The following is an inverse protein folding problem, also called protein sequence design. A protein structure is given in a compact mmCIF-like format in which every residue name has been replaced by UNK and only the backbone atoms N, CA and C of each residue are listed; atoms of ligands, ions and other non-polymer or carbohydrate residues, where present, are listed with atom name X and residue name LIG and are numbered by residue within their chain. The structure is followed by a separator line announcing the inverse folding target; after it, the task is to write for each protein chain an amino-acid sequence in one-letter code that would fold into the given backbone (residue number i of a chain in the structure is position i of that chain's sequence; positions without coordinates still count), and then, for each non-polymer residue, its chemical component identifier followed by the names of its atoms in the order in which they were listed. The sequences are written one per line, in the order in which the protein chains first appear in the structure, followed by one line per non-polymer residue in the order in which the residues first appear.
data_IF_135094823931
#
_entry.id   IF_135094823931
#
_cell.length_a   1.000
_cell.length_b   1.000
_cell.length_c   1.000
_cell.angle_alpha   90.00
_cell.angle_beta   90.00
_cell.angle_gamma   90.00
#
_symmetry.space_group_name_H-M   'P 1'
#
loop_
_entity.id
_entity.type
_entity.pdbx_description
1 polymer ?
#
# COMPACT_ATOMS: atom_id res chain seq x y z
N UNK A 1 30.02 7.74 -20.04
CA UNK A 1 29.23 9.18 -20.35
C UNK A 1 27.50 8.74 -20.26
N UNK A 2 27.01 9.99 -19.69
CA UNK A 2 25.73 10.24 -19.33
C UNK A 2 24.99 10.48 -20.06
N UNK A 3 23.95 10.41 -21.13
CA UNK A 3 22.98 11.20 -21.93
C UNK A 3 21.76 11.94 -21.09
N UNK A 4 21.86 13.35 -21.37
CA UNK A 4 20.33 14.10 -20.85
C UNK A 4 19.43 14.37 -21.91
N UNK A 5 18.37 13.83 -21.82
CA UNK A 5 17.52 14.08 -23.28
C UNK A 5 16.39 14.98 -22.60
N UNK A 6 16.43 15.06 -21.24
CA UNK A 6 14.49 15.79 -20.52
C UNK A 6 15.14 16.44 -19.37
N UNK A 7 14.87 17.73 -18.94
CA UNK A 7 15.11 18.09 -17.60
C UNK A 7 13.33 17.88 -16.67
N UNK A 8 13.76 17.34 -15.59
CA UNK A 8 12.87 17.90 -14.44
C UNK A 8 12.28 18.68 -13.88
N UNK A 9 10.87 19.41 -13.80
CA UNK A 9 10.33 20.51 -13.36
C UNK A 9 10.67 20.63 -11.90
N UNK A 10 11.40 21.46 -11.50
CA UNK A 10 11.41 21.58 -10.18
C UNK A 10 11.21 23.00 -10.02
N UNK A 11 10.52 23.61 -8.52
CA UNK A 11 10.72 24.71 -8.01
C UNK A 11 11.59 25.69 -8.19
N UNK A 12 11.71 26.77 -8.02
CA UNK A 12 12.90 28.12 -8.02
C UNK A 12 13.44 27.75 -6.57
N UNK A 13 12.54 27.64 -5.78
CA UNK A 13 12.73 27.46 -4.48
C UNK A 13 13.83 26.10 -4.26
N UNK A 14 13.45 24.91 -4.42
CA UNK A 14 14.07 23.77 -4.23
C UNK A 14 15.06 23.75 -5.26
N UNK A 15 15.03 24.41 -6.45
CA UNK A 15 16.41 24.40 -7.19
C UNK A 15 17.82 24.93 -6.70
N UNK A 16 17.34 26.01 -5.87
CA UNK A 16 18.22 27.45 -5.68
C UNK A 16 18.69 27.02 -4.43
N UNK A 17 17.96 25.95 -3.52
CA UNK A 17 18.23 25.11 -2.11
C UNK A 17 19.37 23.60 -2.52
N UNK A 18 19.36 23.28 -4.02
CA UNK A 18 19.80 22.10 -4.32
C UNK A 18 21.04 22.64 -5.25
N UNK A 19 21.05 24.19 -5.55
CA UNK A 19 22.09 24.71 -5.81
C UNK A 19 23.28 25.31 -5.17
N UNK A 20 22.81 25.18 -3.63
CA UNK A 20 23.89 25.62 -2.97
C UNK A 20 24.26 24.66 -2.14
N UNK A 21 23.49 23.64 -2.59
CA UNK A 21 24.04 21.96 -1.71
C UNK A 21 23.36 21.98 -0.07
N UNK A 22 21.87 22.97 -0.03
CA UNK A 22 21.24 23.56 1.27
C UNK A 22 20.72 21.68 1.62
N UNK A 23 20.30 21.68 0.69
CA UNK A 23 18.70 20.21 0.94
C UNK A 23 19.28 19.01 -0.11
N UNK A 24 19.35 17.75 -0.14
CA UNK A 24 19.55 16.73 -1.37
C UNK A 24 17.91 16.49 -1.62
N UNK A 25 16.99 16.65 -0.72
CA UNK A 25 15.44 16.59 -1.15
C UNK A 25 14.85 16.96 -2.00
N UNK A 26 13.54 16.51 -3.20
CA UNK A 26 13.24 17.26 -3.90
C UNK A 26 11.66 16.38 -4.23
N UNK A 27 10.64 17.33 -4.49
CA UNK A 27 9.36 16.68 -5.23
C UNK A 27 8.99 16.25 -6.17
N UNK A 28 8.71 15.32 -6.55
CA UNK A 28 8.01 15.10 -8.27
C UNK A 28 6.71 14.45 -7.68
N UNK A 29 5.87 14.74 -9.28
CA UNK A 29 4.74 14.36 -8.96
C UNK A 29 4.26 13.17 -9.84
N UNK A 30 5.75 12.07 -10.30
CA UNK A 30 5.72 10.68 -10.80
C UNK A 30 6.90 10.02 -10.14
N UNK A 31 6.96 8.89 -10.09
CA UNK A 31 7.77 7.97 -9.41
C UNK A 31 9.15 8.19 -11.06
N UNK A 32 10.50 8.01 -10.40
CA UNK A 32 11.47 8.43 -11.29
C UNK A 32 12.13 6.91 -10.85
N UNK A 33 13.24 6.34 -11.43
CA UNK A 33 13.64 5.25 -11.05
C UNK A 33 15.03 5.70 -10.39
N UNK A 34 15.68 4.79 -9.85
CA UNK A 34 16.95 5.10 -8.96
C UNK A 34 18.06 4.79 -10.10
N UNK A 35 18.70 6.21 -10.39
CA UNK A 35 20.32 6.43 -10.90
C UNK A 35 19.66 6.83 -12.35
N UNK A 36 18.35 7.36 -12.44
CA UNK A 36 18.19 8.08 -13.94
C UNK A 36 18.29 9.57 -13.75
N UNK A 37 19.28 9.94 -14.72
CA UNK A 37 19.75 10.91 -14.73
C UNK A 37 19.23 12.22 -15.70
N UNK A 38 18.73 13.26 -14.71
CA UNK A 38 18.22 14.41 -16.23
C UNK A 38 18.45 15.69 -15.27
N UNK A 39 18.40 16.87 -16.71
CA UNK A 39 18.78 17.92 -16.39
C UNK A 39 17.60 18.80 -14.87
N UNK A 40 17.87 19.72 -14.28
CA UNK A 40 17.20 20.31 -13.43
C UNK A 40 16.66 22.04 -13.95
N UNK A 41 15.36 21.69 -14.08
CA UNK A 41 14.73 22.95 -14.62
C UNK A 41 14.11 23.70 -13.78
N UNK A 42 13.81 25.24 -13.78
CA UNK A 42 13.26 25.87 -12.87
C UNK A 42 11.76 25.89 -13.29
N UNK A 43 10.35 25.58 -12.54
CA UNK A 43 9.57 25.77 -12.51
C UNK A 43 9.41 27.21 -12.55
N UNK A 44 9.02 27.96 -13.44
CA UNK A 44 8.55 29.70 -13.31
C UNK A 44 7.20 29.81 -14.15
N UNK A 45 6.51 30.33 -12.91
CA UNK A 45 4.86 30.65 -13.22
C UNK A 45 5.09 32.15 -14.24
N UNK A 46 5.26 32.47 -15.65
CA UNK A 46 5.48 33.30 -16.16
C UNK A 46 5.06 32.92 -17.79
N UNK A 47 4.61 33.85 -18.31
CA UNK A 47 4.37 33.85 -19.81
C UNK A 47 4.71 33.17 -20.96
N UNK A 48 4.30 32.43 -21.48
CA UNK A 48 5.51 31.63 -22.72
C UNK A 48 5.88 32.61 -23.79
N UNK A 49 7.37 33.28 -23.24
CA UNK A 49 8.16 33.37 -24.32
C UNK A 49 9.59 33.64 -23.84
N UNK A 50 9.86 33.42 -22.34
CA UNK A 50 11.36 33.58 -22.00
C UNK A 50 12.29 32.27 -22.06
N UNK A 51 13.67 32.58 -22.38
CA UNK A 51 14.43 31.55 -22.51
C UNK A 51 15.27 31.10 -20.68
N UNK A 52 15.28 29.78 -20.33
CA UNK A 52 15.65 29.84 -18.92
C UNK A 52 16.92 28.80 -18.61
N UNK A 53 18.11 29.27 -18.16
CA UNK A 53 18.94 28.67 -18.26
C UNK A 53 18.87 27.41 -17.07
N UNK A 54 19.48 26.41 -18.02
CA UNK A 54 19.23 25.33 -17.09
C UNK A 54 20.98 24.88 -16.39
N UNK A 55 22.02 25.07 -15.49
CA UNK A 55 22.93 24.54 -15.51
C UNK A 55 23.11 23.68 -14.48
N UNK A 56 22.03 22.72 -14.34
CA UNK A 56 22.46 21.91 -13.15
C UNK A 56 21.39 20.14 -13.75
N UNK A 57 22.33 19.49 -13.05
CA UNK A 57 21.75 18.21 -13.54
C UNK A 57 21.39 17.26 -12.27
N UNK A 58 20.96 16.05 -12.13
CA UNK A 58 20.93 15.15 -11.80
C UNK A 58 20.55 13.80 -11.53
N UNK A 59 21.15 13.05 -10.79
CA UNK A 59 21.09 11.43 -10.59
C UNK A 59 19.66 11.32 -9.33
N UNK A 60 18.75 11.07 -9.40
CA UNK A 60 17.65 9.93 -8.38
C UNK A 60 18.36 9.03 -7.64
N UNK A 61 18.97 9.23 -6.64
CA UNK A 61 19.31 8.04 -5.55
C UNK A 61 18.15 7.57 -4.70
N UNK A 62 17.26 7.87 -4.19
CA UNK A 62 16.16 7.60 -3.75
C UNK A 62 14.81 8.23 -4.33
N UNK A 63 13.72 7.22 -4.62
CA UNK A 63 12.19 8.13 -5.01
C UNK A 63 11.40 7.43 -4.10
N UNK A 64 10.57 7.45 -3.32
CA UNK A 64 9.62 7.44 -2.14
C UNK A 64 8.52 8.04 -1.82
N UNK A 65 7.31 7.32 -1.93
CA UNK A 65 5.85 7.47 -2.01
C UNK A 65 5.62 8.14 -0.33
N UNK A 66 5.44 9.89 -0.26
CA UNK A 66 4.85 10.12 0.71
C UNK A 66 3.45 10.22 0.94
N UNK A 67 2.79 10.69 2.29
CA UNK A 67 1.84 10.93 2.24
C UNK A 67 1.56 11.86 3.33
N UNK A 68 0.75 12.02 3.84
CA UNK A 68 0.67 12.90 5.03
C UNK A 68 0.46 12.59 6.43
N UNK A 69 1.24 10.93 7.05
CA UNK A 69 1.17 10.55 8.09
C UNK A 69 2.79 10.70 8.05
N UNK A 70 3.51 10.93 6.86
CA UNK A 70 4.65 11.58 7.05
C UNK A 70 4.79 12.99 7.65
N UNK A 71 5.93 13.00 8.66
CA UNK A 71 5.83 14.17 9.16
C UNK A 71 6.25 15.69 8.56
N UNK A 72 5.22 16.70 8.91
CA UNK A 72 5.17 18.12 7.59
C UNK A 72 6.63 18.81 8.27
N UNK A 73 6.99 18.58 9.14
CA UNK A 73 7.60 19.25 9.87
C UNK A 73 9.31 18.93 9.50
N UNK A 74 9.67 17.49 9.41
CA UNK A 74 10.37 16.82 8.59
C UNK A 74 11.09 16.80 6.88
N UNK A 75 9.69 16.91 6.71
CA UNK A 75 9.66 17.46 4.99
C UNK A 75 10.13 18.48 4.79
N UNK A 76 9.93 19.56 5.61
CA UNK A 76 10.27 21.04 5.46
C UNK A 76 11.83 20.77 5.70
N UNK A 77 12.55 20.23 6.67
CA UNK A 77 13.58 19.96 7.02
C UNK A 77 14.94 19.36 5.50
N UNK A 78 13.94 18.71 4.58
CA UNK A 78 14.80 17.85 3.74
C UNK A 78 14.27 18.42 2.64
N UNK A 79 13.25 19.49 2.50
CA UNK A 79 13.18 20.36 1.15
C UNK A 79 13.25 21.38 1.29
N UNK A 80 13.15 22.53 0.27
CA UNK A 80 13.00 24.12 0.72
C UNK A 80 11.98 24.66 0.60
N UNK A 81 10.71 23.39 0.92
CA UNK A 81 9.30 24.00 1.30
C UNK A 81 8.72 24.22 2.44
N UNK A 82 8.12 25.87 2.81
CA UNK A 82 7.30 25.68 3.97
C UNK A 82 6.54 24.43 4.90
N UNK A 83 6.39 24.55 5.77
CA UNK A 83 5.62 23.79 5.93
C UNK A 83 3.86 24.23 5.13
N UNK A 84 3.82 24.80 5.52
CA UNK A 84 2.37 25.80 4.81
C UNK A 84 2.14 25.20 3.25
N UNK A 85 3.53 25.32 2.59
CA UNK A 85 3.33 24.84 0.92
C UNK A 85 3.12 22.94 0.81
N UNK A 86 4.11 22.36 2.07
CA UNK A 86 3.79 20.88 2.30
C UNK A 86 2.12 20.71 2.32
N UNK A 87 1.55 21.32 3.10
CA UNK A 87 0.17 20.98 3.78
C UNK A 87 -0.86 21.28 2.60
N UNK A 88 -0.50 22.63 1.63
CA UNK A 88 -0.81 23.06 0.35
C UNK A 88 -1.21 21.87 -0.84
N UNK A 89 0.34 20.92 -0.62
CA UNK A 89 0.37 19.82 -1.45
C UNK A 89 -0.03 18.75 -1.29
N UNK A 90 -0.10 18.55 0.15
CA UNK A 90 -1.06 16.98 0.48
C UNK A 90 -2.38 17.64 0.32
N UNK A 91 -2.90 18.52 1.27
CA UNK A 91 -4.36 18.39 0.78
C UNK A 91 -4.72 18.83 -1.05
N UNK A 92 -3.91 19.07 -2.15
CA UNK A 92 -4.50 18.79 -3.32
C UNK A 92 -3.92 17.45 -4.00
N UNK A 93 -3.32 16.92 -3.19
CA UNK A 93 -2.76 15.33 -3.35
C UNK A 93 -2.54 14.44 -2.54
N UNK A 94 -3.53 13.19 -2.18
CA UNK A 94 -3.18 12.55 -1.64
C UNK A 94 -1.56 11.53 -1.12
N UNK A 95 -0.56 11.60 -2.15
CA UNK A 95 0.91 11.61 -1.93
C UNK A 95 1.66 12.01 -3.11
N UNK A 96 2.93 12.40 -2.42
CA UNK A 96 4.22 12.79 -3.68
C UNK A 96 5.30 11.80 -3.23
N UNK A 97 6.04 12.32 -4.42
CA UNK A 97 7.35 11.22 -4.35
C UNK A 97 8.52 12.66 -3.86
N UNK A 98 8.88 11.76 -2.66
CA UNK A 98 10.05 12.61 -2.06
C UNK A 98 11.63 11.98 -3.08
N UNK A 99 12.23 12.53 -3.59
CA UNK A 99 13.38 12.36 -4.30
C UNK A 99 14.87 12.95 -3.34
N UNK A 100 15.49 11.75 -3.34
CA UNK A 100 16.84 12.20 -2.96
C UNK A 100 17.84 11.83 -4.47
N UNK A 101 18.32 13.44 -4.38
CA UNK A 101 19.02 13.90 -5.87
C UNK A 101 20.80 14.05 -5.80
N UNK A 102 21.07 13.14 -6.17
CA UNK A 102 22.89 13.59 -6.17
C UNK A 102 22.97 14.90 -7.69
N UNK A 103 23.47 16.01 -6.92
CA UNK A 103 23.21 16.98 -7.97
C UNK A 103 24.62 17.57 -8.65
N UNK A 104 24.24 17.93 -9.34
CA UNK A 104 25.98 18.12 -10.62
C UNK A 104 25.99 19.61 -11.17
N UNK A 105 27.16 20.09 -11.75
CA UNK A 105 26.96 21.45 -12.11
C UNK A 105 26.78 20.88 -13.66
N UNK A 106 26.18 21.35 -14.67
CA UNK A 106 26.32 21.26 -15.88
C UNK A 106 27.88 21.90 -16.44
N UNK A 107 28.61 21.15 -17.05
CA UNK A 107 30.20 21.87 -17.60
C UNK A 107 29.55 23.45 -18.65
N UNK A 108 28.60 23.08 -19.33
CA UNK A 108 28.01 24.37 -20.23
C UNK A 108 26.63 24.62 -19.74
N UNK A 109 25.94 25.24 -19.38
CA UNK A 109 24.92 26.22 -19.13
C UNK A 109 23.72 26.11 -20.60
N UNK A 110 22.90 25.52 -20.46
CA UNK A 110 22.17 25.25 -21.95
C UNK A 110 20.78 26.77 -21.80
N UNK A 111 20.57 26.92 -22.84
CA UNK A 111 18.88 27.86 -22.90
C UNK A 111 17.82 27.22 -23.16
N UNK A 112 16.89 26.81 -22.37
CA UNK A 112 15.37 25.68 -22.75
C UNK A 112 14.28 26.99 -22.75
N UNK A 113 13.19 26.40 -23.86
CA UNK A 113 12.45 27.45 -23.91
C UNK A 113 11.28 27.11 -22.72
N UNK A 114 10.73 28.27 -21.85
CA UNK A 114 9.96 27.83 -21.18
C UNK A 114 8.27 27.25 -21.95
N UNK A 115 8.11 26.47 -21.10
CA UNK A 115 7.12 25.14 -21.48
C UNK A 115 5.84 24.75 -20.13
N UNK A 116 4.62 25.37 -20.20
CA UNK A 116 3.64 25.68 -19.27
C UNK A 116 2.89 24.47 -19.00
N UNK A 117 3.17 23.32 -19.30
CA UNK A 117 2.72 21.99 -19.17
C UNK A 117 3.90 20.32 -18.75
N UNK A 118 3.96 19.64 -18.41
CA UNK A 118 4.18 18.46 -18.04
C UNK A 118 5.24 18.15 -16.88
N UNK A 119 5.83 17.16 -16.06
CA UNK A 119 7.18 16.92 -15.46
C UNK A 119 8.33 16.81 -16.15
N UNK A 120 8.45 16.33 -16.97
CA UNK A 120 10.02 16.46 -17.73
C UNK A 120 9.82 17.53 -18.91
N UNK A 121 10.69 18.61 -19.33
CA UNK A 121 10.68 19.16 -20.43
C UNK A 121 11.89 18.87 -21.53
N UNK A 122 11.95 18.42 -22.36
CA UNK A 122 12.74 17.76 -23.74
C UNK A 122 13.73 19.16 -23.51
N UNK A 123 14.91 18.47 -23.61
CA UNK A 123 16.22 19.58 -24.15
C UNK A 123 15.86 19.56 -25.39
N UNK A 124 16.40 20.58 -26.26
CA UNK A 124 16.61 20.80 -27.45
C UNK A 124 17.53 20.27 -28.54
N UNK A 125 18.37 19.93 -27.48
CA UNK A 125 19.80 18.69 -28.13
C UNK A 125 19.85 17.61 -26.38
N UNK A 126 20.21 16.57 -27.12
CA UNK A 126 20.70 15.58 -25.95
C UNK A 126 22.03 15.72 -25.85
N UNK A 127 22.25 16.29 -24.26
CA UNK A 127 23.43 16.83 -23.59
C UNK A 127 24.10 15.37 -23.29
N UNK A 128 25.55 15.54 -23.46
CA UNK A 128 26.41 13.96 -23.26
C UNK A 128 27.70 14.75 -22.48
N UNK A 129 27.30 14.24 -21.08
CA UNK A 129 28.61 14.38 -19.73
C UNK A 129 29.32 13.37 -19.86
N UNK A 130 30.61 14.50 -19.68
CA UNK A 130 31.96 13.36 -19.86
C UNK A 130 32.42 13.10 -18.00
N UNK A 131 32.20 14.46 -17.50
CA UNK A 131 32.59 14.77 -16.36
C UNK A 131 31.60 15.02 -15.55
N UNK A 132 31.67 14.35 -14.27
CA UNK A 132 30.10 14.98 -12.99
C UNK A 132 31.41 15.84 -12.09
N UNK A 133 30.45 17.31 -12.30
CA UNK A 133 31.23 18.44 -11.38
C UNK A 133 30.51 18.15 -9.86
N UNK A 134 30.00 17.30 -8.68
CA UNK A 134 29.00 17.34 -7.93
C UNK A 134 28.92 18.86 -7.19
N UNK A 135 27.84 19.01 -7.00
CA UNK A 135 27.87 20.38 -5.88
C UNK A 135 28.03 20.14 -4.54
N UNK A 136 28.08 18.69 -4.06
CA UNK A 136 28.50 18.40 -2.94
C UNK A 136 29.36 17.40 -2.52
N UNK A 137 30.67 17.31 -2.17
CA UNK A 137 31.00 15.83 -2.60
C UNK A 137 30.83 14.94 -2.06
N UNK A 138 31.26 13.51 -2.41
CA UNK A 138 30.64 12.39 -2.18
C UNK A 138 29.91 12.42 -0.58
N UNK A 139 31.63 12.67 0.65
CA UNK A 139 31.19 13.10 2.27
C UNK A 139 30.05 14.07 2.69
N UNK A 140 29.58 14.98 2.27
CA UNK A 140 28.97 16.03 2.59
C UNK A 140 27.66 15.75 2.04
N UNK A 141 27.38 14.60 0.71
CA UNK A 141 26.07 14.36 0.36
C UNK A 141 25.95 12.87 1.25
N UNK A 142 26.65 12.20 1.30
CA UNK A 142 26.41 11.37 2.65
C UNK A 142 25.87 11.54 3.66
N UNK A 143 26.47 12.45 4.09
CA UNK A 143 26.40 13.12 5.48
C UNK A 143 25.16 13.82 5.93
N UNK A 144 24.47 14.53 4.73
CA UNK A 144 23.01 15.21 4.33
C UNK A 144 21.98 13.74 4.43
N UNK A 145 22.61 12.63 3.30
CA UNK A 145 21.69 11.58 3.30
C UNK A 145 21.47 11.23 4.19
N UNK A 146 22.83 10.60 5.25
CA UNK A 146 22.40 9.97 6.76
C UNK A 146 21.48 10.73 7.62
N UNK A 147 21.84 12.02 7.30
CA UNK A 147 20.75 12.86 8.46
C UNK A 147 19.12 12.95 8.02
N UNK A 148 19.47 12.25 6.61
CA UNK A 148 17.65 12.38 6.51
C UNK A 148 17.51 10.84 6.46
N UNK A 149 17.92 9.72 6.84
CA UNK A 149 17.88 8.55 7.23
C UNK A 149 17.68 8.56 8.76
N UNK A 150 18.59 9.58 9.30
CA UNK A 150 17.99 9.49 11.59
C UNK A 150 16.66 10.46 11.41
N UNK A 151 16.59 11.05 10.48
CA UNK A 151 15.20 11.25 10.13
C UNK A 151 13.95 10.73 9.94
N UNK A 152 14.34 9.29 9.38
CA UNK A 152 13.16 8.16 9.29
C UNK A 152 13.46 7.27 10.89
N UNK A 153 14.46 7.32 11.21
CA UNK A 153 14.83 6.66 12.37
C UNK A 153 14.09 7.55 13.74
N UNK A 154 13.94 9.15 13.86
CA UNK A 154 12.96 9.75 14.50
C UNK A 154 11.87 9.52 14.35
N UNK A 155 11.14 9.31 13.64
CA UNK A 155 9.46 8.89 14.00
C UNK A 155 9.38 7.83 13.92
N UNK A 156 10.47 6.33 13.99
CA UNK A 156 10.23 4.75 14.79
C UNK A 156 10.66 5.39 16.23
N UNK A 157 11.25 6.65 16.67
CA UNK A 157 12.20 6.78 17.72
C UNK A 157 11.47 7.51 18.64
N UNK A 158 9.97 6.68 19.26
CA UNK A 158 9.41 7.29 20.45
C UNK A 158 9.00 6.28 21.28
N UNK A 159 8.68 4.63 21.04
CA UNK A 159 8.35 4.06 21.90
C UNK A 159 9.04 2.85 22.10
N UNK A 160 10.23 2.49 21.34
CA UNK A 160 11.30 1.82 21.19
C UNK A 160 12.42 1.77 21.23
N UNK A 161 13.28 2.23 22.23
CA UNK A 161 14.72 2.41 22.01
C UNK A 161 15.31 2.06 23.59
N UNK A 162 15.24 0.75 23.68
CA UNK A 162 16.51 0.29 24.14
C UNK A 162 17.23 -1.41 24.06
N UNK A 163 17.51 -1.83 23.27
CA UNK A 163 18.81 -2.93 23.45
C UNK A 163 18.86 -3.24 21.45
N UNK A 164 20.49 -3.17 21.79
CA UNK A 164 20.98 -3.86 20.57
C UNK A 164 20.07 -4.40 19.84
N UNK A 165 20.33 -4.69 18.49
CA UNK A 165 19.84 -5.67 17.98
C UNK A 165 21.25 -6.61 17.32
N UNK A 166 21.32 -7.28 17.45
CA UNK A 166 22.31 -8.63 17.32
C UNK A 166 22.20 -8.55 15.69
N UNK A 167 23.05 -9.08 14.70
CA UNK A 167 22.50 -9.92 13.07
C UNK A 167 21.56 -10.71 13.40
N UNK A 168 21.32 -11.26 14.90
CA UNK A 168 19.62 -12.08 14.93
C UNK A 168 18.42 -11.24 14.88
N UNK A 169 18.26 -9.69 14.55
CA UNK A 169 16.96 -9.34 14.35
C UNK A 169 16.69 -8.96 13.58
N UNK A 170 17.29 -9.02 12.15
CA UNK A 170 17.11 -9.22 10.69
C UNK A 170 16.59 -10.70 10.32
N UNK A 171 16.89 -11.93 10.90
CA UNK A 171 16.70 -12.95 11.36
C UNK A 171 15.25 -13.49 11.54
N UNK A 172 15.04 -12.75 12.67
CA UNK A 172 13.58 -12.66 13.12
C UNK A 172 12.49 -12.05 12.29
N UNK A 173 12.88 -11.36 11.47
CA UNK A 173 11.97 -10.41 10.40
C UNK A 173 11.41 -11.18 9.02
N UNK A 174 12.70 -12.08 8.67
CA UNK A 174 12.63 -13.24 7.58
C UNK A 174 13.01 -14.26 7.71
N UNK A 175 12.66 -15.23 8.75
CA UNK A 175 12.78 -16.41 8.74
C UNK A 175 12.77 -17.64 8.22
N UNK A 176 12.58 -17.24 6.64
CA UNK A 176 12.64 -17.89 5.65
C UNK A 176 14.09 -17.83 4.47
N UNK A 177 14.80 -16.60 5.03
CA UNK A 177 15.95 -16.48 4.55
C UNK A 177 17.00 -17.16 3.65
N UNK A 178 17.18 -18.09 4.90
CA UNK A 178 18.33 -19.63 5.01
C UNK A 178 17.80 -20.63 5.43
N UNK A 179 17.46 -21.25 3.69
CA UNK A 179 17.56 -22.96 3.40
C UNK A 179 18.03 -22.96 2.30
N UNK A 180 18.86 -23.51 2.37
CA UNK A 180 19.96 -23.80 1.52
C UNK A 180 21.12 -24.07 1.89
N UNK A 181 20.83 -25.98 1.75
CA UNK A 181 22.04 -26.70 2.54
C UNK A 181 22.41 -27.04 3.95
N UNK A 182 22.18 -27.97 5.13
CA UNK A 182 21.88 -28.85 4.85
C UNK A 182 20.68 -29.73 6.03
N UNK A 183 20.45 -31.02 5.63
CA UNK A 183 19.30 -31.99 6.19
C UNK A 183 19.44 -31.63 7.78
N UNK A 184 18.51 -31.48 8.98
CA UNK A 184 18.02 -32.50 9.65
C UNK A 184 16.06 -32.56 9.64
N UNK A 185 15.43 -33.72 9.49
CA UNK A 185 14.02 -33.36 9.71
C UNK A 185 13.42 -33.13 10.67
N UNK A 186 12.92 -32.34 11.40
CA UNK A 186 11.84 -32.25 12.80
C UNK A 186 10.53 -31.09 11.76
N UNK A 187 9.32 -31.57 12.57
CA UNK A 187 8.47 -31.72 11.83
C UNK A 187 7.76 -29.79 12.24
N UNK A 188 7.36 -28.84 11.10
CA UNK A 188 6.90 -27.81 11.55
C UNK A 188 5.54 -27.56 11.83
N UNK A 189 4.83 -28.64 11.91
CA UNK A 189 3.81 -28.58 12.03
C UNK A 189 2.71 -27.43 12.99
N UNK A 190 3.57 -27.43 14.58
CA UNK A 190 3.04 -27.09 15.80
C UNK A 190 3.59 -26.25 16.23
N UNK A 191 4.65 -25.12 15.63
CA UNK A 191 4.61 -23.80 15.94
C UNK A 191 3.68 -22.33 16.08
N UNK A 192 3.18 -22.36 14.30
CA UNK A 192 2.63 -21.06 13.93
C UNK A 192 0.86 -21.46 14.70
N UNK A 193 0.35 -22.46 14.99
CA UNK A 193 -1.33 -22.62 15.20
C UNK A 193 -1.23 -22.69 16.28
N UNK A 194 -0.85 -21.43 17.67
CA UNK A 194 -0.95 -21.20 18.47
C UNK A 194 -1.07 -19.59 18.54
N UNK A 195 -0.56 -18.77 17.86
CA UNK A 195 -1.12 -17.20 17.70
C UNK A 195 -1.89 -16.88 17.11
N UNK A 196 -2.83 -17.15 16.05
CA UNK A 196 -4.01 -17.32 15.35
C UNK A 196 -4.95 -17.84 16.01
N UNK A 197 -5.04 -18.00 17.01
CA UNK A 197 -6.32 -19.16 17.23
C UNK A 197 -7.67 -18.31 18.05
N UNK A 198 -7.26 -17.23 17.85
CA UNK A 198 -8.29 -16.37 18.00
C UNK A 198 -8.90 -15.73 17.08
N UNK A 199 -8.96 -16.14 16.21
CA UNK A 199 -9.36 -16.12 14.45
C UNK A 199 -11.23 -16.90 14.73
N UNK A 200 -10.55 -17.82 15.16
CA UNK A 200 -11.70 -18.49 15.49
C UNK A 200 -12.87 -18.65 16.26
N UNK A 201 -12.23 -17.67 17.40
CA UNK A 201 -13.28 -17.16 18.14
C UNK A 201 -14.19 -15.76 17.81
N UNK A 202 -13.87 -15.38 16.43
CA UNK A 202 -15.15 -14.53 16.03
C UNK A 202 -16.41 -14.88 15.97
N UNK A 203 -16.65 -16.21 14.99
CA UNK A 203 -17.78 -16.33 15.07
C UNK A 203 -18.47 -17.04 16.40
N UNK A 204 -17.83 -17.09 17.29
CA UNK A 204 -18.36 -17.88 18.59
C UNK A 204 -18.73 -16.92 19.64
N UNK A 205 -18.03 -15.80 19.38
CA UNK A 205 -18.16 -15.04 20.05
C UNK A 205 -19.39 -13.78 19.92
N UNK A 206 -20.05 -14.23 18.21
CA UNK A 206 -20.90 -12.91 18.03
C UNK A 206 -21.83 -14.26 17.99
N UNK A 207 -22.11 -15.08 17.44
CA UNK A 207 -23.01 -16.12 17.95
C UNK A 207 -23.45 -17.09 19.05
N UNK A 208 -24.11 -16.15 20.02
CA UNK A 208 -25.05 -16.30 20.79
C UNK A 208 -26.31 -17.56 20.71
N UNK A 209 -26.02 -18.53 19.93
CA UNK A 209 -27.24 -19.54 19.71
C UNK A 209 -27.23 -20.71 20.79
N UNK A 210 -25.65 -20.53 21.37
CA UNK A 210 -25.64 -21.84 21.86
C UNK A 210 -25.29 -21.57 23.85
N UNK A 211 -25.30 -20.80 23.87
CA UNK A 211 -25.27 -20.30 25.22
C UNK A 211 -26.43 -20.56 25.88
N UNK A 212 -26.91 -21.46 26.89
CA UNK A 212 -28.14 -22.45 27.47
C UNK A 212 -27.27 -21.12 29.16
N UNK A 213 -28.40 -20.15 29.43
CA UNK A 213 -27.96 -19.36 30.39
C UNK A 213 -26.77 -19.45 31.55
N UNK A 214 -25.93 -19.51 31.07
CA UNK A 214 -24.89 -19.27 32.19
C UNK A 214 -24.28 -17.95 31.70
N UNK A 215 -24.34 -17.02 32.82
CA UNK A 215 -23.39 -16.19 33.74
C UNK A 215 -22.66 -15.41 33.05
N UNK A 216 -22.59 -15.12 31.99
CA UNK A 216 -22.12 -13.43 31.30
C UNK A 216 -23.19 -12.51 30.94
N UNK A 217 -22.73 -11.87 31.70
CA UNK A 217 -24.03 -10.49 31.55
C UNK A 217 -24.30 -9.98 29.72
N UNK A 218 -25.47 -9.81 29.54
CA UNK A 218 -25.92 -8.94 28.14
C UNK A 218 -24.47 -8.22 27.35
N UNK A 219 -24.44 -7.29 28.44
CA UNK A 219 -23.34 -6.41 28.26
C UNK A 219 -22.03 -6.86 27.81
N UNK A 220 -20.89 -7.66 28.80
CA UNK A 220 -19.99 -8.21 28.52
C UNK A 220 -19.54 -8.87 27.38
N UNK A 221 -20.54 -9.54 26.78
CA UNK A 221 -20.63 -10.49 25.99
C UNK A 221 -21.06 -9.54 24.35
N UNK A 222 -21.11 -8.04 24.52
CA UNK A 222 -21.41 -8.01 23.47
C UNK A 222 -20.48 -6.52 23.28
N UNK A 223 -19.82 -6.39 24.71
CA UNK A 223 -18.08 -5.81 24.53
C UNK A 223 -17.13 -6.49 24.07
N UNK A 224 -17.10 -7.79 24.47
CA UNK A 224 -16.31 -8.99 24.00
C UNK A 224 -16.13 -9.26 22.46
N UNK A 225 -17.79 -9.39 21.78
CA UNK A 225 -17.43 -9.20 20.34
C UNK A 225 -17.45 -7.93 19.89
N UNK A 226 -17.40 -6.85 20.33
CA UNK A 226 -16.76 -5.55 19.26
C UNK A 226 -15.51 -5.51 19.44
N UNK A 227 -14.65 -6.02 20.83
CA UNK A 227 -13.47 -6.03 20.64
C UNK A 227 -13.19 -7.28 19.76
N UNK A 228 -13.82 -8.32 19.58
CA UNK A 228 -12.99 -9.42 18.33
C UNK A 228 -12.97 -8.26 17.11
N UNK A 229 -14.38 -7.55 16.89
CA UNK A 229 -14.44 -7.30 15.44
C UNK A 229 -13.57 -6.50 15.22
N UNK A 230 -13.40 -5.30 16.21
CA UNK A 230 -12.03 -4.59 16.30
C UNK A 230 -10.89 -4.99 15.74
N UNK A 231 -9.84 -5.96 16.99
CA UNK A 231 -8.72 -6.43 16.86
C UNK A 231 -8.97 -7.43 14.80
N UNK A 232 -10.14 -7.53 14.61
CA UNK A 232 -10.42 -8.42 13.27
C UNK A 232 -9.99 -7.21 11.89
N UNK A 233 -10.65 -6.26 12.09
CA UNK A 233 -10.17 -4.99 11.09
C UNK A 233 -9.39 -4.43 11.52
N UNK A 234 -8.65 -4.20 12.65
CA UNK A 234 -6.86 -3.93 12.68
C UNK A 234 -6.52 -4.76 12.00
N UNK A 235 -6.37 -6.18 12.08
CA UNK A 235 -5.84 -7.27 11.76
C UNK A 235 -6.01 -7.25 10.36
N UNK A 236 -7.00 -6.76 9.61
CA UNK A 236 -7.13 -6.35 7.75
C UNK A 236 -6.64 -5.40 7.88
N UNK A 237 -6.27 -4.38 8.23
CA UNK A 237 -5.30 -3.34 8.06
C UNK A 237 -6.13 -1.78 8.22
N UNK A 238 -6.93 -1.95 8.82
CA UNK A 238 -8.22 -0.97 9.00
C UNK A 238 -7.00 -0.19 10.27
N UNK A 239 -7.56 0.94 9.90
CA UNK A 239 -7.09 2.40 11.02
C UNK A 239 -8.43 2.58 12.27
N UNK A 240 -8.58 1.81 13.68
CA UNK A 240 -9.50 2.24 14.59
C UNK A 240 -9.60 2.92 14.79
N UNK A 241 -10.57 4.35 14.48
CA UNK A 241 -10.67 5.48 15.45
C UNK A 241 -10.76 5.15 16.98
N UNK A 242 -10.19 5.38 17.54
CA UNK A 242 -10.55 5.26 19.37
C UNK A 242 -10.94 6.39 19.98
N UNK A 243 -11.09 7.63 19.31
CA UNK A 243 -11.91 9.02 19.41
C UNK A 243 -13.00 8.71 19.87
N UNK A 244 -14.32 7.92 19.13
CA UNK A 244 -15.46 7.84 18.56
C UNK A 244 -15.70 6.67 19.55
N UNK A 245 -14.90 6.01 20.59
CA UNK A 245 -15.19 4.23 21.16
C UNK A 245 -16.72 4.22 21.90
N UNK A 246 -17.77 2.86 21.43
CA UNK A 246 -18.53 2.53 22.25
C UNK A 246 -18.52 2.92 24.20
N UNK A 247 -19.99 2.90 23.83
CA UNK A 247 -20.42 3.38 25.55
C UNK A 247 -22.19 4.29 25.41
N UNK A 248 -22.61 4.35 26.16
CA UNK A 248 -23.84 5.30 25.85
C UNK A 248 -23.80 6.33 24.96
N UNK A 249 -24.37 6.38 23.84
CA UNK A 249 -24.47 6.98 22.62
C UNK A 249 -23.00 7.30 21.65
N UNK A 250 -22.24 5.97 21.72
CA UNK A 250 -21.45 5.32 21.07
C UNK A 250 -21.16 4.53 19.84
N UNK A 251 -20.71 4.73 18.36
CA UNK A 251 -20.41 3.69 17.65
C UNK A 251 -19.61 2.85 17.78
N UNK A 252 -20.22 1.60 17.48
CA UNK A 252 -19.16 0.13 18.05
C UNK A 252 -18.08 0.34 17.03
N UNK A 253 -18.12 0.43 15.97
CA UNK A 253 -17.08 0.80 14.80
C UNK A 253 -16.93 2.26 14.62
N UNK A 254 -15.82 2.36 14.60
CA UNK A 254 -15.40 3.25 13.37
C UNK A 254 -13.82 3.44 13.16
N UNK A 255 -13.70 3.27 11.75
CA UNK A 255 -12.28 3.05 11.24
C UNK A 255 -11.99 4.18 10.79
N UNK A 256 -10.88 4.89 10.43
CA UNK A 256 -10.21 6.21 9.57
C UNK A 256 -9.74 5.89 8.10
N UNK A 257 -9.26 4.88 7.95
CA UNK A 257 -7.90 4.36 7.03
C UNK A 257 -8.42 2.86 7.04
N UNK A 258 -8.53 2.09 6.02
CA UNK A 258 -7.71 3.53 4.38
C UNK A 258 -8.90 3.96 3.75
N UNK A 259 -10.19 3.82 4.36
CA UNK A 259 -11.47 4.51 4.16
C UNK A 259 -11.93 4.70 5.57
N UNK A 260 -13.37 5.73 5.53
CA UNK A 260 -14.01 5.83 6.77
C UNK A 260 -14.77 4.51 6.65
N UNK A 261 -14.78 3.83 7.71
CA UNK A 261 -16.08 2.88 7.88
C UNK A 261 -16.28 2.61 9.24
N UNK A 262 -17.80 2.90 8.87
CA UNK A 262 -18.82 2.91 10.31
C UNK A 262 -19.83 1.52 10.72
N UNK A 263 -19.78 1.56 11.96
CA UNK A 263 -20.77 0.24 11.74
C UNK A 263 -21.00 -0.14 12.95
N UNK A 264 -21.98 -1.10 13.49
CA UNK A 264 -22.37 -1.68 14.53
C UNK A 264 -22.34 -2.81 14.62
N UNK A 265 -22.05 -3.87 15.88
CA UNK A 265 -21.94 -5.32 15.74
C UNK A 265 -23.07 -5.49 17.44
N UNK A 266 -23.59 -6.34 16.93
CA UNK A 266 -24.93 -6.99 17.27
C UNK A 266 -24.67 -8.66 17.24
N UNK A 267 -24.08 -8.74 18.65
CA UNK A 267 -23.94 -10.37 19.24
C UNK A 267 -25.61 -10.82 19.78
N UNK A 268 -26.22 -11.94 18.56
CA UNK A 268 -26.92 -12.52 19.23
C UNK A 268 -27.63 -13.07 18.02
N UNK A 269 -28.86 -13.98 18.05
CA UNK A 269 -29.91 -14.45 17.45
C UNK A 269 -30.31 -13.54 16.75
N UNK A 270 -30.51 -12.22 16.76
CA UNK A 270 -31.37 -11.65 15.72
C UNK A 270 -30.51 -9.70 15.57
N UNK A 271 -30.91 -9.20 13.69
CA UNK A 271 -30.03 -7.81 14.36
C UNK A 271 -31.81 -7.02 14.55
N UNK A 272 -31.82 -6.04 15.81
CA UNK A 272 -33.02 -5.42 15.87
C UNK A 272 -32.73 -4.07 15.04
N UNK A 273 -34.24 -4.15 14.62
CA UNK A 273 -34.79 -2.81 13.73
C UNK A 273 -33.65 -1.22 13.87
N UNK A 274 -33.93 -0.82 15.50
CA UNK A 274 -32.86 0.26 15.59
C UNK A 274 -31.25 -0.14 15.19
N UNK A 275 -31.09 -0.94 14.92
CA UNK A 275 -29.60 -1.14 14.39
C UNK A 275 -29.09 -0.29 13.22
N UNK A 276 -30.15 0.08 12.30
CA UNK A 276 -29.57 1.02 11.13
C UNK A 276 -30.00 2.27 11.65
N UNK A 277 -30.65 2.95 12.52
CA UNK A 277 -30.89 3.95 13.14
C UNK A 277 -30.24 4.30 13.76
N UNK A 278 -29.95 3.86 14.80
CA UNK A 278 -28.19 4.05 15.49
C UNK A 278 -26.92 4.26 14.62
N UNK A 279 -26.94 3.68 13.51
CA UNK A 279 -25.77 4.11 12.71
C UNK A 279 -26.20 5.47 11.55
N UNK A 280 -27.27 5.74 11.49
CA UNK A 280 -27.81 7.15 11.12
C UNK A 280 -27.57 7.96 11.99
N UNK A 281 -28.37 8.27 13.42
CA UNK A 281 -28.19 8.99 14.57
C UNK A 281 -26.58 8.97 15.02
N UNK A 282 -26.28 7.94 15.30
CA UNK A 282 -24.55 8.28 16.04
C UNK A 282 -23.84 8.60 14.78
N UNK A 283 -23.65 8.39 13.60
CA UNK A 283 -23.00 8.60 12.35
C UNK A 283 -23.36 10.13 12.04
N UNK A 284 -24.52 10.42 12.20
CA UNK A 284 -24.51 11.93 11.64
C UNK A 284 -24.30 13.14 13.09
N UNK A 285 -23.71 12.29 14.22
CA UNK A 285 -23.77 13.42 15.38
C UNK A 285 -22.52 13.47 15.37
N UNK A 286 -21.66 12.15 14.86
CA UNK A 286 -19.88 12.26 15.29
C UNK A 286 -19.24 12.50 13.78
N UNK A 287 -19.46 12.32 13.06
CA UNK A 287 -19.11 12.81 11.93
C UNK A 287 -19.13 14.14 11.68
N UNK A 288 -17.80 14.55 11.67
CA UNK A 288 -17.93 16.20 11.19
C UNK A 288 -18.24 17.13 10.52
N UNK A 289 -18.73 16.31 9.25
CA UNK A 289 -19.44 16.80 8.39
C UNK A 289 -20.49 15.62 7.66
N UNK A 290 -21.57 16.12 6.76
CA UNK A 290 -22.52 15.23 6.41
C UNK A 290 -21.92 14.64 4.77
N UNK A 291 -20.72 15.18 4.39
CA UNK A 291 -20.06 14.66 3.23
C UNK A 291 -19.80 13.37 3.79
N UNK A 292 -18.68 13.10 5.02
CA UNK A 292 -18.14 12.40 5.24
C UNK A 292 -19.39 11.04 5.90
N UNK A 293 -20.11 11.70 6.49
CA UNK A 293 -21.35 10.71 6.45
C UNK A 293 -21.38 9.79 5.42
N UNK A 294 -22.09 10.85 3.92
CA UNK A 294 -22.84 10.25 2.84
C UNK A 294 -21.38 9.51 2.24
N UNK A 295 -20.36 9.74 2.58
CA UNK A 295 -18.82 8.48 1.69
C UNK A 295 -18.92 7.42 2.52
N UNK A 296 -18.99 7.35 3.71
CA UNK A 296 -18.61 6.34 4.42
C UNK A 296 -19.12 4.93 4.18
N UNK A 297 -18.49 4.48 4.19
CA UNK A 297 -19.02 2.94 4.36
C UNK A 297 -19.82 2.64 5.64
N UNK A 298 -20.44 2.09 5.49
CA UNK A 298 -21.21 1.84 6.71
C UNK A 298 -21.54 0.17 6.91
N UNK A 299 -21.40 -0.24 8.15
CA UNK A 299 -21.66 -1.93 8.32
C UNK A 299 -22.59 -2.29 9.09
N UNK A 300 -23.09 -3.59 9.23
CA UNK A 300 -23.76 -4.21 10.47
C UNK A 300 -22.74 -5.56 10.55
N UNK A 301 -22.58 -5.74 11.30
CA UNK A 301 -21.26 -7.30 11.73
C UNK A 301 -22.39 -8.30 12.57
N UNK A 302 -23.27 -9.25 12.76
CA UNK A 302 -23.73 -9.89 13.62
C UNK A 302 -24.04 -10.97 12.87
N UNK A 303 -24.28 -12.34 14.24
CA UNK A 303 -24.67 -13.74 13.59
C UNK A 303 -26.38 -13.79 12.97
N UNK A 304 -26.82 -12.82 13.93
CA UNK A 304 -28.21 -13.15 13.76
C UNK A 304 -28.90 -12.68 12.42
N UNK A 305 -30.26 -12.84 11.86
CA UNK A 305 -31.14 -13.12 10.95
C UNK A 305 -31.61 -11.72 11.14
N UNK A 306 -31.42 -10.99 9.90
CA UNK A 306 -31.81 -9.43 10.33
C UNK A 306 -33.30 -9.25 9.92
N UNK A 307 -33.99 -8.47 10.10
CA UNK A 307 -35.38 -8.16 10.13
C UNK A 307 -35.51 -7.27 8.73
N UNK A 308 -37.21 -7.82 8.54
CA UNK A 308 -37.21 -6.78 6.91
C UNK A 308 -37.05 -5.65 6.81
N UNK A 309 -37.18 -5.37 8.22
CA UNK A 309 -37.35 -3.25 8.33
C UNK A 309 -35.58 -3.06 8.33
N UNK A 310 -35.27 -3.71 8.76
CA UNK A 310 -33.27 -3.74 8.82
C UNK A 310 -32.55 -4.12 7.13
N UNK A 311 -33.15 -4.74 6.79
CA UNK A 311 -33.03 -5.02 4.65
C UNK A 311 -33.69 -3.69 4.24
N UNK A 312 -34.55 -3.55 4.08
CA UNK A 312 -35.13 -2.02 3.59
C UNK A 312 -34.37 -0.57 4.20
N UNK A 313 -33.76 -0.62 5.25
CA UNK A 313 -33.55 0.46 5.46
C UNK A 313 -31.54 0.39 5.33
N UNK A 314 -31.09 -1.00 5.64
CA UNK A 314 -30.17 -0.91 4.88
C UNK A 314 -29.87 -0.77 3.67
N UNK A 315 -30.40 -1.15 2.54
CA UNK A 315 -30.97 -1.06 0.68
C UNK A 315 -30.87 0.79 0.82
N UNK A 316 -31.74 1.30 1.56
CA UNK A 316 -31.88 2.91 1.73
C UNK A 316 -31.02 3.63 1.92
N UNK A 317 -30.25 2.96 3.09
CA UNK A 317 -29.09 4.29 3.65
C UNK A 317 -27.68 3.39 2.92
N UNK A 318 -27.37 2.44 1.92
CA UNK A 318 -26.42 1.77 1.68
C UNK A 318 -25.25 1.19 2.77
N UNK A 319 -26.03 0.43 3.65
CA UNK A 319 -25.65 -0.07 5.02
C UNK A 319 -25.14 -1.76 4.39
N UNK A 320 -24.20 -2.52 4.67
CA UNK A 320 -24.02 -3.51 4.64
C UNK A 320 -24.13 -4.46 5.81
N UNK A 321 -24.31 -5.62 5.49
CA UNK A 321 -24.45 -6.66 6.77
C UNK A 321 -23.93 -7.49 6.07
N UNK A 322 -23.11 -8.37 7.22
CA UNK A 322 -22.41 -9.38 6.55
C UNK A 322 -22.70 -10.39 8.47
N UNK A 323 -22.57 -11.48 8.50
CA UNK A 323 -22.43 -12.47 9.22
C UNK A 323 -20.65 -12.58 10.46
N UNK A 324 -20.97 -12.78 11.31
CA UNK A 324 -19.95 -13.15 11.87
C UNK A 324 -18.68 -14.34 10.99
N UNK A 325 -19.32 -15.11 10.69
CA UNK A 325 -18.54 -16.75 9.82
C UNK A 325 -17.94 -15.51 8.62
N UNK A 326 -18.46 -14.77 7.94
CA UNK A 326 -18.24 -13.99 6.54
C UNK A 326 -16.78 -13.10 6.99
N UNK A 327 -16.71 -12.69 8.08
CA UNK A 327 -15.60 -11.72 8.77
C UNK A 327 -14.88 -12.67 9.18
N UNK A 328 -15.34 -13.93 9.62
CA UNK A 328 -13.70 -14.73 10.10
C UNK A 328 -13.28 -15.46 8.97
N UNK A 329 -14.04 -15.57 8.18
CA UNK A 329 -13.10 -16.66 6.55
C UNK A 329 -12.52 -14.94 5.94
N UNK A 330 -12.70 -14.18 6.10
CA UNK A 330 -12.15 -12.92 5.80
C UNK A 330 -10.30 -13.16 6.14
N UNK A 331 -10.81 -12.43 7.78
CA UNK A 331 -9.80 -13.07 8.71
C UNK A 331 -8.64 -14.34 8.75
N UNK A 332 -9.46 -15.28 8.36
CA UNK A 332 -8.67 -16.40 8.33
C UNK A 332 -8.19 -16.45 6.63
N UNK A 333 -8.52 -15.78 5.94
CA UNK A 333 -7.76 -16.13 4.34
C UNK A 333 -7.03 -15.09 4.15
N UNK A 334 -6.64 -13.82 5.38
CA UNK A 334 -5.21 -12.79 5.15
C UNK A 334 -4.66 -13.37 5.74
N UNK A 335 -4.77 -14.05 6.72
CA UNK A 335 -4.19 -15.14 7.71
C UNK A 335 -3.24 -16.55 7.17
N UNK A 336 -3.58 -16.62 6.32
CA UNK A 336 -3.05 -17.61 5.06
C UNK A 336 -2.55 -16.98 4.41
N UNK A 337 -2.85 -16.27 3.38
CA UNK A 337 -1.95 -15.57 2.59
C UNK A 337 -1.56 -14.15 2.82
N UNK A 338 -1.12 -13.92 3.52
CA UNK A 338 -0.26 -11.82 4.21
C UNK A 338 -0.16 -10.91 2.72
N UNK A 339 -0.75 -10.24 2.58
CA UNK A 339 -0.98 -9.50 1.82
C UNK A 339 -1.68 -9.08 0.72
N UNK A 340 -2.28 -10.36 1.06
CA UNK A 340 -3.55 -10.87 -0.29
C UNK A 340 -4.79 -9.84 -0.14
N UNK A 341 -5.31 -9.40 0.58
CA UNK A 341 -6.72 -8.56 0.80
C UNK A 341 -5.95 -6.80 0.38
N UNK A 342 -6.38 -6.96 -0.82
CA UNK A 342 -6.68 -5.65 -1.30
C UNK A 342 -8.29 -4.59 -0.69
N UNK A 343 -8.12 -3.96 0.79
CA UNK A 343 -9.18 -3.01 1.29
C UNK A 343 -9.72 -1.99 0.50
N UNK A 344 -9.17 -1.54 -0.73
CA UNK A 344 -9.79 -0.84 -1.77
C UNK A 344 -10.29 -1.53 -3.15
N UNK A 345 -10.42 -2.69 -3.46
CA UNK A 345 -10.99 -3.70 -3.93
C UNK A 345 -12.24 -4.17 -3.02
N UNK A 346 -12.02 -4.44 -1.66
CA UNK A 346 -12.86 -5.09 -1.05
C UNK A 346 -14.20 -4.09 -0.53
N UNK A 347 -13.93 -2.50 -0.73
CA UNK A 347 -14.29 -1.65 -0.87
C UNK A 347 -15.75 -1.91 -1.40
N UNK A 348 -15.29 -2.09 -2.43
CA UNK A 348 -16.49 -2.20 -4.04
C UNK A 348 -17.39 -3.22 -3.57
N UNK A 349 -16.90 -4.15 -2.54
CA UNK A 349 -18.14 -5.53 -2.08
C UNK A 349 -19.19 -5.37 -1.27
N UNK A 350 -18.67 -3.66 -0.59
CA UNK A 350 -19.45 -2.97 0.72
C UNK A 350 -20.57 -2.79 0.09
N UNK A 351 -21.76 -3.13 -0.38
CA UNK A 351 -22.82 -3.27 -1.28
C UNK A 351 -24.00 -2.75 -0.15
N UNK A 352 -25.27 -2.21 -0.75
CA UNK A 352 -26.25 -2.05 0.62
C UNK A 352 -26.84 -3.79 0.55
N UNK A 353 -27.41 -3.77 1.89
CA UNK A 353 -28.23 -5.05 1.96
C UNK A 353 -27.20 -6.03 2.79
N UNK A 354 -27.94 -7.19 2.64
CA UNK A 354 -26.75 -8.51 3.52
C UNK A 354 -26.21 -8.95 2.33
N UNK A 355 -24.23 -8.92 2.30
CA UNK A 355 -23.46 -9.17 1.21
C UNK A 355 -22.49 -10.57 1.36
N UNK A 356 -22.72 -11.41 1.98
CA UNK A 356 -22.19 -12.46 2.69
C UNK A 356 -21.91 -13.07 1.56
N UNK A 357 -22.19 -13.37 0.08
CA UNK A 357 -22.08 -13.96 -0.65
C UNK A 357 -21.26 -13.38 -2.03
N UNK A 358 -21.23 -11.78 -1.84
CA UNK A 358 -20.17 -10.72 -2.17
C UNK A 358 -18.83 -10.81 -1.90
N UNK A 359 -18.92 -10.99 -0.39
CA UNK A 359 -17.53 -11.51 0.39
C UNK A 359 -16.48 -12.31 0.03
N UNK A 360 -18.00 -13.81 -0.03
CA UNK A 360 -16.81 -15.10 -0.44
C UNK A 360 -16.72 -14.95 -1.94
N UNK A 361 -17.56 -13.96 -2.93
CA UNK A 361 -17.10 -13.66 -4.83
C UNK A 361 -15.71 -13.36 -4.64
N UNK A 362 -15.46 -12.26 -3.37
CA UNK A 362 -14.33 -11.58 -3.86
C UNK A 362 -12.90 -12.15 -3.33
N UNK A 363 -13.30 -13.02 -1.85
CA UNK A 363 -12.19 -13.74 -2.06
C UNK A 363 -11.89 -14.93 -2.92
N UNK A 364 -12.97 -15.79 -2.93
CA UNK A 364 -12.26 -16.32 -4.30
C UNK A 364 -11.97 -15.76 -5.53
N UNK A 365 -12.27 -14.76 -5.89
CA UNK A 365 -11.12 -13.94 -7.08
C UNK A 365 -10.21 -13.78 -6.41
N UNK A 366 -9.49 -13.09 -5.26
CA UNK A 366 -8.62 -13.35 -5.21
C UNK A 366 -7.51 -14.36 -5.07
N UNK A 367 -8.35 -15.79 -4.63
CA UNK A 367 -7.88 -16.79 -4.68
C UNK A 367 -7.37 -17.48 -5.77
N UNK A 368 -8.40 -17.11 -6.88
CA UNK A 368 -7.98 -17.29 -8.02
C UNK A 368 -6.68 -16.75 -8.76
N UNK A 369 -6.78 -15.63 -8.61
CA UNK A 369 -5.57 -14.68 -8.91
C UNK A 369 -4.41 -15.48 -8.25
N UNK A 370 -4.23 -15.57 -6.88
CA UNK A 370 -2.96 -16.31 -6.74
C UNK A 370 -2.58 -17.71 -7.17
N UNK A 371 -3.70 -18.04 -7.43
CA UNK A 371 -3.26 -19.83 -8.10
C UNK A 371 -2.89 -19.42 -9.36
N UNK A 372 -3.10 -18.66 -10.27
CA UNK A 372 -3.33 -18.37 -11.70
C UNK A 372 -1.55 -17.75 -11.45
N UNK A 373 -1.11 -17.21 -10.34
CA UNK A 373 0.00 -16.39 -10.63
C UNK A 373 1.27 -17.75 -10.18
N UNK A 374 1.20 -18.08 -9.16
CA UNK A 374 1.34 -19.38 -8.61
C UNK A 374 1.86 -20.53 -9.35
N UNK A 375 1.10 -20.37 -10.30
CA UNK A 375 0.82 -21.59 -11.55
C UNK A 375 1.97 -20.53 -13.09
N UNK A 376 1.79 -19.21 -13.15
CA UNK A 376 2.79 -18.73 -13.96
C UNK A 376 4.21 -18.81 -13.36
N UNK A 377 4.65 -18.86 -12.43
CA UNK A 377 6.16 -18.80 -11.51
C UNK A 377 6.35 -19.99 -11.72
N UNK A 378 5.66 -21.50 -11.25
CA UNK A 378 5.94 -22.58 -11.61
C UNK A 378 6.00 -23.06 -13.22
N UNK A 379 5.50 -22.48 -13.96
CA UNK A 379 5.71 -22.77 -15.75
C UNK A 379 7.73 -22.08 -15.88
N UNK A 380 7.71 -20.90 -15.05
CA UNK A 380 8.81 -20.25 -15.83
C UNK A 380 10.14 -20.98 -14.79
N UNK A 381 9.66 -21.57 -13.37
CA UNK A 381 10.76 -22.71 -12.50
C UNK A 381 10.64 -24.23 -13.50
N UNK A 382 9.85 -24.84 -14.12
CA UNK A 382 9.97 -26.07 -14.65
C UNK A 382 10.44 -25.51 -16.64
N UNK A 383 10.81 -24.10 -16.78
CA UNK A 383 11.74 -24.18 -17.85
C UNK A 383 12.70 -24.07 -18.05
N UNK A 384 13.37 -24.00 -16.47
CA UNK A 384 14.89 -23.97 -16.03
C UNK A 384 15.48 -23.25 -16.85
N UNK A 385 15.39 -22.16 -17.16
CA UNK A 385 16.11 -21.06 -18.29
C UNK A 385 15.52 -20.01 -18.40
N UNK A 386 16.23 -18.72 -18.92
CA UNK A 386 15.31 -17.52 -19.00
C UNK A 386 14.80 -17.73 -20.01
N UNK A 387 13.30 -17.45 -19.76
CA UNK A 387 12.24 -17.58 -21.10
C UNK A 387 11.69 -16.32 -21.90
N UNK A 388 10.80 -15.99 -22.98
CA UNK A 388 10.17 -14.68 -23.46
C UNK A 388 8.58 -15.08 -23.21
N UNK A 389 8.13 -14.25 -23.03
CA UNK A 389 6.25 -14.05 -23.31
C UNK A 389 5.92 -15.04 -24.48
N UNK A 390 6.43 -15.11 -25.51
CA UNK A 390 6.02 -16.25 -26.80
C UNK A 390 5.83 -17.43 -26.34
N UNK A 391 7.22 -17.93 -25.43
CA UNK A 391 7.28 -19.10 -24.78
C UNK A 391 6.17 -19.20 -23.46
N UNK A 392 6.30 -18.26 -22.37
CA UNK A 392 5.40 -18.88 -22.04
C UNK A 392 4.00 -18.67 -21.86
N UNK A 393 3.54 -17.93 -23.03
CA UNK A 393 2.16 -18.22 -23.64
C UNK A 393 1.84 -19.56 -24.32
N UNK A 394 2.63 -20.05 -24.95
CA UNK A 394 2.21 -21.13 -25.48
C UNK A 394 2.69 -22.46 -24.36
N UNK A 395 3.48 -22.16 -23.72
CA UNK A 395 3.25 -23.28 -22.58
C UNK A 395 2.04 -23.31 -21.29
N UNK A 396 1.60 -21.88 -21.46
CA UNK A 396 0.40 -21.49 -20.54
C UNK A 396 -0.64 -22.07 -21.21
N UNK A 397 -1.16 -21.68 -22.57
CA UNK A 397 -1.60 -22.55 -23.02
C UNK A 397 -1.70 -24.46 -22.86
N UNK A 398 -0.52 -25.04 -23.11
CA UNK A 398 -0.74 -26.19 -23.14
C UNK A 398 -0.53 -26.65 -21.95
N UNK A 399 -0.48 -26.08 -20.86
CA UNK A 399 -0.77 -26.31 -19.24
C UNK A 399 -2.26 -26.52 -19.14
N UNK A 400 -3.13 -26.40 -19.90
CA UNK A 400 -4.81 -25.97 -19.51
C UNK A 400 -5.26 -25.51 -18.08
N UNK A 401 -4.42 -24.29 -18.20
CA UNK A 401 -5.15 -23.57 -16.47
C UNK A 401 -6.41 -23.03 -17.28
N UNK A 402 -7.42 -23.64 -16.08
CA UNK A 402 -8.45 -23.14 -16.28
C UNK A 402 -9.78 -21.60 -16.67
N UNK A 403 -8.60 -20.45 -16.48
CA UNK A 403 -8.66 -19.86 -17.16
C UNK A 403 -7.88 -18.99 -18.37
N UNK A 404 -8.59 -18.48 -19.14
CA UNK A 404 -7.66 -18.06 -20.41
C UNK A 404 -7.37 -16.63 -20.16
N UNK A 405 -6.09 -16.24 -20.76
CA UNK A 405 -6.11 -14.91 -20.55
C UNK A 405 -6.29 -13.81 -21.60
N UNK A 406 -6.16 -12.54 -21.54
CA UNK A 406 -6.18 -11.65 -22.33
C UNK A 406 -5.06 -11.25 -22.99
N UNK A 407 -4.60 -11.18 -24.25
CA UNK A 407 -3.08 -10.99 -24.91
C UNK A 407 -2.11 -10.16 -24.02
N UNK A 408 -2.70 -9.26 -23.49
CA UNK A 408 -1.38 -8.41 -22.50
C UNK A 408 -1.79 -8.60 -20.36
N UNK A 409 -2.60 -9.51 -20.59
CA UNK A 409 -2.47 -9.81 -19.08
C UNK A 409 -1.45 -10.62 -18.45
N UNK A 410 -0.95 -11.36 -19.51
CA UNK A 410 0.54 -12.14 -19.28
C UNK A 410 1.37 -11.48 -19.24
N UNK A 411 1.68 -11.08 -19.71
CA UNK A 411 3.10 -9.69 -20.09
C UNK A 411 2.99 -8.98 -18.34
N UNK A 412 1.79 -8.44 -17.89
CA UNK A 412 1.56 -7.33 -16.82
C UNK A 412 1.27 -8.70 -15.84
N UNK A 413 1.43 -9.70 -15.64
CA UNK A 413 1.55 -10.67 -14.65
C UNK A 413 2.89 -10.58 -14.38
N UNK A 414 3.74 -10.94 -15.62
CA UNK A 414 4.76 -11.79 -15.39
C UNK A 414 6.35 -10.50 -15.00
N UNK A 415 5.18 -8.84 -15.46
CA UNK A 415 5.81 -7.65 -14.97
C UNK A 415 6.14 -7.46 -13.26
N UNK A 416 4.61 -7.53 -12.62
CA UNK A 416 4.10 -7.42 -11.66
C UNK A 416 5.16 -8.80 -10.85
N UNK A 417 4.98 -9.79 -11.00
CA UNK A 417 5.69 -10.97 -10.51
C UNK A 417 7.59 -10.57 -10.63
N UNK A 418 7.70 -9.81 -11.31
CA UNK A 418 9.42 -9.59 -11.61
C UNK A 418 9.74 -8.28 -10.68
N UNK A 419 8.52 -7.72 -10.42
CA UNK A 419 8.59 -6.47 -9.33
C UNK A 419 9.97 -6.54 -8.11
N UNK A 420 10.94 -5.82 -7.71
CA UNK A 420 11.37 -6.02 -6.78
C UNK A 420 10.74 -6.23 -5.61
N UNK A 421 9.07 -5.93 -5.22
CA UNK A 421 8.13 -6.01 -4.39
C UNK A 421 7.64 -7.28 -4.26
N UNK A 422 7.51 -8.07 -5.33
CA UNK A 422 7.27 -9.36 -5.22
C UNK A 422 8.19 -10.18 -5.22
N UNK A 423 9.05 -10.05 -6.15
CA UNK A 423 10.43 -11.04 -5.93
C UNK A 423 10.21 -12.13 -6.66
N UNK A 424 8.85 -13.06 -7.17
CA UNK A 424 8.80 -14.28 -7.24
C UNK A 424 10.16 -14.49 -8.60
N UNK A 425 9.90 -13.81 -9.90
CA UNK A 425 10.80 -13.88 -10.67
C UNK A 425 11.65 -13.10 -11.23
N UNK A 426 12.49 -13.25 -12.04
CA UNK A 426 13.68 -12.09 -12.30
C UNK A 426 13.36 -12.04 -13.54
N UNK A 427 13.81 -10.62 -14.17
CA UNK A 427 13.63 -10.04 -15.54
C UNK A 427 14.62 -9.21 -15.82
N UNK A 428 15.10 -9.70 -17.07
CA UNK A 428 16.58 -9.11 -18.06
C UNK A 428 15.29 -8.51 -18.95
N UNK A 429 15.59 -6.91 -18.89
CA UNK A 429 14.84 -6.23 -19.77
C UNK A 429 15.65 -6.35 -21.35
N UNK A 430 14.58 -6.51 -22.09
CA UNK A 430 15.41 -6.47 -23.53
C UNK A 430 15.15 -5.36 -24.22
N UNK A 431 16.69 -5.22 -25.26
CA UNK A 431 17.47 -4.10 -26.20
C UNK A 431 16.41 -4.12 -27.18
N UNK A 432 16.54 -3.37 -27.99
CA UNK A 432 15.92 -3.27 -29.24
C UNK A 432 15.61 -4.12 -30.54
N UNK A 433 15.12 -5.06 -30.03
CA UNK A 433 14.70 -6.23 -31.06
C UNK A 433 14.60 -7.35 -30.27
N UNK A 434 14.94 -7.89 -29.05
CA UNK A 434 14.91 -8.52 -28.24
C UNK A 434 13.33 -8.50 -27.12
N UNK A 435 12.42 -9.17 -26.82
CA UNK A 435 11.60 -9.17 -26.15
C UNK A 435 12.00 -9.31 -24.75
N UNK A 436 11.47 -8.86 -23.46
CA UNK A 436 11.39 -9.03 -22.29
C UNK A 436 12.03 -10.99 -21.33
N UNK A 437 13.11 -11.39 -20.93
CA UNK A 437 12.98 -12.57 -20.93
C UNK A 437 12.95 -12.48 -19.10
N UNK A 438 12.29 -13.87 -18.66
CA UNK A 438 12.04 -14.11 -17.40
C UNK A 438 12.49 -14.97 -16.88
N UNK A 439 12.55 -14.97 -15.57
CA UNK A 439 13.73 -16.49 -14.85
C UNK A 439 13.22 -16.46 -13.21
N UNK A 440 13.41 -18.13 -12.83
CA UNK A 440 12.53 -18.00 -11.71
C UNK A 440 13.86 -17.56 -10.56
N UNK A 441 13.31 -17.10 -9.62
CA UNK A 441 14.10 -16.67 -7.90
C UNK A 441 13.40 -17.91 -6.81
N UNK A 442 12.04 -17.28 -6.71
CA UNK A 442 11.44 -18.02 -5.62
C UNK A 442 9.99 -18.43 -5.90
N UNK A 443 9.19 -19.46 -5.18
CA UNK A 443 8.16 -19.89 -5.11
C UNK A 443 7.36 -19.25 -4.34
N UNK A 444 6.10 -18.69 -5.51
CA UNK A 444 4.59 -18.30 -4.55
C UNK A 444 4.16 -19.10 -3.87
N UNK A 445 3.99 -19.18 -2.60
CA UNK A 445 3.79 -20.22 -1.54
C UNK A 445 2.49 -20.11 -1.28
N UNK A 446 1.53 -21.00 -2.19
CA UNK A 446 0.16 -21.80 -1.98
C UNK A 446 0.24 -22.76 -0.81
N UNK A 447 0.38 -22.26 0.59
CA UNK A 447 -0.16 -22.74 2.06
C UNK A 447 -1.05 -23.78 1.31
N UNK A 448 -0.84 -25.36 0.71
CA UNK A 448 -1.76 -26.31 0.71
C UNK A 448 -2.23 -26.07 2.22
N UNK A 449 -3.74 -26.08 2.54
CA UNK A 449 -4.65 -26.06 3.82
C UNK A 449 -3.96 -27.45 4.07
#
# INVERSE_FOLDING_TARGET
MISLVNGLRISATNLDALRSGAIVGAFSKTFLAIDRSFALYPDLQFENSDLVTVDLWAECKSCENIDITFGISELSQLTALSIEELESIFQQRASIFLLVLRVYKLPNPIQVQQQSTGNFVPLPETIIISEKIPILDDKQFQQIQDQSKDLELSIVSNQFLDTALDDEDFLRINPNLLTVESQEVIDEENQTNNSLSWIKTISTLGDRSIEGEDKKSTVKAGTDFENIVKRSLEFLGFTIDKAHKGGAGGLDLCCSEPYLLIGECKAGKSIPKGTTEEIMRIGMTRLKTESEFKESKKIIIGSGKPTPDVITFSTKWKVSIIKTMTLQKLVEFKAKYDGAIDLFKLKEYLQAGQIDDKIDEYIQKVEDDLKLRSHIVNLVKKANRKVGIDYLSGVFDASNYPKSLEDNELPDILIELSSPLAGYLGRDKGDAGKGDRFYYLRDLPLKNG
#
